data_IF_017507546806
#
_entry.id   IF_017507546806
#
_cell.length_a   1.000
_cell.length_b   1.000
_cell.length_c   1.000
_cell.angle_alpha   90.00
_cell.angle_beta   90.00
_cell.angle_gamma   90.00
#
_symmetry.space_group_name_H-M   'P 1'
#
loop_
_entity.id
_entity.type
_entity.pdbx_description
1 polymer ?
#
# COMPACT_ATOMS: atom_id res chain seq x y z
N UNK A 1 2.53 -0.06 13.80
CA UNK A 1 2.65 1.00 14.35
C UNK A 1 3.77 2.04 13.53
N UNK A 2 4.86 1.74 14.32
CA UNK A 2 6.04 2.11 13.02
C UNK A 2 5.83 2.05 11.55
N UNK A 3 5.38 1.08 11.05
CA UNK A 3 5.10 1.07 9.60
C UNK A 3 3.95 1.86 9.05
N UNK A 4 2.90 1.81 9.52
CA UNK A 4 2.05 3.18 9.51
C UNK A 4 2.53 4.67 9.95
N UNK A 5 3.76 4.53 10.73
CA UNK A 5 4.38 5.84 10.98
C UNK A 5 5.20 6.51 9.49
N UNK A 6 6.09 5.62 9.34
CA UNK A 6 6.71 5.74 8.66
C UNK A 6 6.22 6.11 6.63
N UNK A 7 4.98 5.64 6.63
CA UNK A 7 4.31 5.65 5.19
C UNK A 7 3.60 6.85 5.36
N UNK A 8 2.74 7.42 6.55
CA UNK A 8 1.98 8.41 6.42
C UNK A 8 2.15 9.81 6.46
N UNK A 9 3.34 9.82 5.93
CA UNK A 9 4.08 11.50 5.31
C UNK A 9 3.97 11.73 3.93
N UNK A 10 4.15 10.42 3.36
CA UNK A 10 4.15 10.18 2.01
C UNK A 10 2.81 10.19 1.25
N UNK A 11 2.09 9.20 2.32
CA UNK A 11 0.55 9.36 1.94
C UNK A 11 -0.32 10.89 2.08
N UNK A 12 0.07 11.76 3.46
CA UNK A 12 -0.22 12.63 3.27
C UNK A 12 0.05 13.75 1.94
N UNK A 13 1.31 13.64 1.55
CA UNK A 13 2.32 14.36 0.66
C UNK A 13 1.26 14.30 -1.07
N UNK A 14 0.93 13.07 -1.01
CA UNK A 14 0.34 12.21 -1.99
C UNK A 14 -1.27 12.70 -2.23
N UNK A 15 -1.95 12.79 -1.29
CA UNK A 15 -3.28 12.92 -0.90
C UNK A 15 -3.86 14.06 -0.75
N UNK A 16 -2.52 15.54 -0.45
CA UNK A 16 -2.61 16.93 -0.63
C UNK A 16 -2.29 16.83 -2.20
N UNK A 17 -1.74 16.28 -2.88
CA UNK A 17 -1.64 16.80 -4.34
C UNK A 17 -2.98 16.50 -4.96
N UNK A 18 -3.63 15.07 -4.66
CA UNK A 18 -4.78 14.79 -5.16
C UNK A 18 -5.90 15.90 -5.00
N UNK A 19 -6.22 16.36 -3.73
CA UNK A 19 -6.89 17.68 -3.38
C UNK A 19 -6.73 18.71 -4.11
N UNK A 20 -5.27 19.15 -3.94
CA UNK A 20 -5.11 20.46 -5.08
C UNK A 20 -5.22 19.99 -6.82
N UNK A 21 -5.42 19.28 -7.15
CA UNK A 21 -5.34 18.92 -8.35
C UNK A 21 -7.42 19.24 -8.72
N UNK A 22 -8.43 19.47 -7.86
CA UNK A 22 -9.54 19.48 -8.04
C UNK A 22 -10.22 20.76 -7.57
N UNK A 23 -10.62 21.46 -9.27
CA UNK A 23 -10.97 23.24 -9.04
C UNK A 23 -11.90 23.28 -8.27
N UNK A 24 -12.05 24.38 -7.53
CA UNK A 24 -12.53 25.02 -6.12
C UNK A 24 -14.29 25.26 -7.32
N UNK A 25 -13.84 25.75 -8.70
CA UNK A 25 -15.11 25.61 -9.12
C UNK A 25 -16.11 24.52 -9.06
N UNK A 26 -16.13 23.55 -8.96
CA UNK A 26 -17.01 22.33 -8.86
C UNK A 26 -17.90 22.41 -7.15
N UNK A 27 -16.57 22.80 -6.42
CA UNK A 27 -17.18 23.05 -4.69
C UNK A 27 -18.23 24.28 -4.95
N UNK A 28 -18.08 25.35 -5.66
CA UNK A 28 -18.83 26.85 -6.04
C UNK A 28 -20.34 26.04 -6.76
N UNK A 29 -19.98 25.79 -7.89
CA UNK A 29 -21.71 25.14 -8.70
C UNK A 29 -22.12 23.97 -7.71
N UNK A 30 -21.39 23.00 -7.19
CA UNK A 30 -22.12 22.18 -5.86
C UNK A 30 -22.94 23.10 -4.89
N UNK A 31 -22.26 24.48 -4.07
CA UNK A 31 -22.67 24.91 -3.26
C UNK A 31 -23.82 25.70 -3.90
N UNK A 32 -24.19 26.48 -4.71
CA UNK A 32 -25.33 26.69 -5.37
C UNK A 32 -26.06 26.00 -5.84
N UNK A 33 -25.99 24.91 -5.82
CA UNK A 33 -27.25 23.58 -5.94
C UNK A 33 -27.19 23.36 -4.32
N UNK A 34 -27.29 23.72 -3.58
CA UNK A 34 -27.39 23.72 -1.97
C UNK A 34 -27.08 22.35 -1.85
N UNK A 35 -25.91 21.86 -2.46
CA UNK A 35 -24.68 20.74 -2.11
C UNK A 35 -24.70 20.79 -0.63
N UNK A 36 -24.65 19.89 0.84
CA UNK A 36 -24.11 20.14 1.59
C UNK A 36 -22.56 19.98 2.01
N UNK A 37 -22.14 20.14 2.25
CA UNK A 37 -20.59 19.50 2.90
C UNK A 37 -20.05 17.81 2.81
N UNK A 38 -20.79 17.48 3.65
CA UNK A 38 -20.77 15.59 3.28
C UNK A 38 -21.05 15.22 1.67
N UNK A 39 -21.65 15.64 1.11
CA UNK A 39 -22.44 15.53 -0.30
C UNK A 39 -21.15 16.21 -1.32
N UNK A 40 -21.13 17.68 -0.91
CA UNK A 40 -19.87 17.50 -1.80
C UNK A 40 -18.91 16.76 -1.54
N UNK A 41 -17.93 16.51 -0.40
CA UNK A 41 -16.96 15.43 -0.27
C UNK A 41 -17.37 14.16 -0.91
N UNK A 42 -18.45 13.07 -0.55
CA UNK A 42 -18.93 12.15 -1.06
C UNK A 42 -19.20 11.78 -3.04
N UNK A 43 -19.47 13.13 -3.63
CA UNK A 43 -19.92 13.34 -4.64
C UNK A 43 -19.14 14.01 -5.54
N UNK A 44 -17.96 14.99 -5.39
CA UNK A 44 -17.03 15.79 -5.96
C UNK A 44 -15.90 14.86 -4.88
N UNK A 45 -15.45 15.58 -3.97
CA UNK A 45 -14.24 15.17 -3.46
C UNK A 45 -13.86 13.51 -4.09
N UNK A 46 -14.42 12.84 -3.44
CA UNK A 46 -14.26 10.89 -3.24
C UNK A 46 -14.23 10.89 -4.63
N UNK A 47 -15.03 11.35 -5.63
CA UNK A 47 -14.52 10.58 -6.70
C UNK A 47 -14.24 10.69 -7.64
N UNK A 48 -13.20 11.99 -8.09
CA UNK A 48 -12.40 12.53 -8.00
C UNK A 48 -10.56 12.65 -7.55
N UNK A 49 -11.22 11.94 -6.40
CA UNK A 49 -9.74 11.41 -5.44
C UNK A 49 -9.40 10.30 -5.62
N UNK A 50 -10.21 9.69 -6.57
CA UNK A 50 -10.67 7.37 -6.68
C UNK A 50 -8.91 7.18 -7.50
N UNK A 51 -8.49 8.20 -8.79
CA UNK A 51 -7.18 7.79 -8.79
C UNK A 51 -5.86 7.70 -8.27
N UNK A 52 -5.91 8.96 -7.33
CA UNK A 52 -4.99 8.92 -6.22
C UNK A 52 -5.00 8.49 -5.12
N UNK A 53 -6.20 7.40 -4.99
CA UNK A 53 -6.76 6.94 -3.79
C UNK A 53 -6.00 5.41 -4.51
N UNK A 54 -6.74 4.86 -5.47
CA UNK A 54 -5.94 3.88 -6.17
C UNK A 54 -4.55 3.72 -6.31
N UNK A 55 -3.91 4.71 -6.59
CA UNK A 55 -2.67 4.28 -6.87
C UNK A 55 -1.90 4.49 -4.66
N UNK A 56 -2.32 5.02 -4.25
CA UNK A 56 -2.13 4.83 -2.94
C UNK A 56 -2.22 3.78 -2.05
N UNK A 57 -3.56 3.22 -2.96
CA UNK A 57 -3.67 1.43 -1.72
C UNK A 57 -2.75 1.19 -2.68
N UNK A 58 -2.62 0.67 -3.79
CA UNK A 58 -1.40 -0.25 -4.94
C UNK A 58 -0.16 -0.23 -4.38
N UNK A 59 0.33 1.09 -3.92
CA UNK A 59 1.42 0.75 -3.31
C UNK A 59 1.46 0.68 -2.10
N UNK A 60 0.31 0.51 -1.14
CA UNK A 60 0.18 -0.01 0.16
C UNK A 60 0.34 -1.29 0.19
N UNK A 61 0.03 -2.07 -1.06
CA UNK A 61 -0.51 -3.44 -0.98
C UNK A 61 0.96 -4.00 -1.70
N UNK A 62 1.39 -3.26 -1.87
CA UNK A 62 2.95 -4.26 -2.86
C UNK A 62 3.94 -3.71 -1.29
N UNK A 63 4.12 -2.60 -0.94
CA UNK A 63 5.09 -2.59 0.13
C UNK A 63 4.44 -3.47 1.18
N UNK A 64 3.70 -2.94 1.79
CA UNK A 64 3.13 -4.44 2.55
C UNK A 64 3.55 -6.05 2.75
N UNK A 65 3.18 -6.02 1.53
CA UNK A 65 3.27 -7.56 1.20
C UNK A 65 4.81 -7.78 0.85
N UNK A 66 5.78 -6.90 0.68
CA UNK A 66 7.12 -6.87 0.62
C UNK A 66 8.31 -6.47 1.58
N UNK A 67 7.64 -6.48 2.92
CA UNK A 67 8.04 -5.67 4.28
C UNK A 67 8.94 -6.99 4.50
N UNK A 68 10.47 -6.22 4.42
CA UNK A 68 11.65 -6.78 4.91
C UNK A 68 12.24 -6.31 5.77
N UNK A 69 12.82 -4.51 5.22
CA UNK A 69 13.78 -3.95 6.50
C UNK A 69 13.60 -3.89 7.85
N UNK A 70 12.23 -3.57 8.24
CA UNK A 70 12.09 -2.96 9.93
C UNK A 70 11.83 -4.34 10.30
N UNK A 71 11.70 -5.54 9.93
CA UNK A 71 11.62 -6.79 10.77
C UNK A 71 13.21 -7.10 10.82
N UNK A 72 13.97 -7.25 9.36
CA UNK A 72 14.98 -7.70 9.08
C UNK A 72 15.64 -6.54 10.18
N UNK A 73 15.97 -5.38 10.82
CA UNK A 73 17.03 -4.26 11.03
C UNK A 73 16.33 -4.42 12.87
N UNK A 74 15.06 -4.53 12.87
CA UNK A 74 14.40 -4.52 14.27
C UNK A 74 14.80 -5.67 15.34
N UNK A 75 15.51 -6.97 14.20
CA UNK A 75 15.00 -8.90 15.20
C UNK A 75 16.71 -9.01 14.92
N UNK A 76 18.10 -7.84 15.04
CA UNK A 76 19.16 -8.11 15.29
C UNK A 76 19.92 -7.99 13.45
N UNK A 77 19.27 -7.98 12.54
CA UNK A 77 19.96 -7.66 11.24
C UNK A 77 20.56 -8.57 10.58
N UNK A 78 20.43 -10.28 11.38
CA UNK A 78 21.48 -11.09 10.76
C UNK A 78 20.63 -12.60 10.55
N UNK A 79 20.47 -13.17 9.46
CA UNK A 79 19.82 -14.60 8.93
C UNK A 79 20.15 -15.48 9.71
N UNK A 80 20.95 -15.61 10.67
CA UNK A 80 20.91 -16.74 11.97
C UNK A 80 19.69 -16.49 12.73
N UNK A 81 19.12 -14.85 13.05
CA UNK A 81 18.15 -14.74 13.95
C UNK A 81 16.93 -14.53 13.26
N UNK A 82 16.31 -15.20 12.90
CA UNK A 82 15.13 -15.62 11.44
C UNK A 82 14.07 -15.40 12.05
N UNK A 83 13.72 -14.32 11.48
CA UNK A 83 12.17 -13.70 12.28
C UNK A 83 12.21 -13.30 13.30
N UNK A 84 13.56 -13.33 13.98
CA UNK A 84 12.89 -12.92 15.80
C UNK A 84 12.80 -13.63 16.62
N UNK A 85 12.53 -13.68 17.69
CA UNK A 85 12.16 -14.87 18.65
C UNK A 85 10.55 -15.50 18.55
N UNK A 86 10.69 -16.36 18.56
CA UNK A 86 9.46 -17.54 17.74
C UNK A 86 9.33 -17.21 16.16
N UNK A 87 9.78 -16.39 15.91
CA UNK A 87 9.77 -16.11 13.92
C UNK A 87 8.33 -15.31 14.06
N UNK A 88 8.27 -14.12 15.61
CA UNK A 88 6.72 -13.27 15.29
C UNK A 88 7.01 -12.26 14.08
N UNK A 89 8.42 -11.74 13.83
CA UNK A 89 8.45 -10.89 12.92
C UNK A 89 8.93 -11.43 10.83
N UNK A 90 8.56 -12.80 10.88
CA UNK A 90 8.63 -13.19 9.71
C UNK A 90 8.03 -12.73 8.41
N UNK A 91 8.18 -12.28 7.84
CA UNK A 91 7.33 -11.77 6.41
C UNK A 91 7.67 -12.71 4.95
N UNK A 92 7.00 -12.68 4.22
CA UNK A 92 7.04 -13.37 2.57
C UNK A 92 8.30 -12.87 2.54
N UNK A 93 8.63 -11.74 2.02
CA UNK A 93 9.99 -11.25 1.70
C UNK A 93 10.97 -11.61 3.17
N UNK A 94 10.87 -11.42 4.03
CA UNK A 94 12.16 -11.86 5.03
C UNK A 94 12.73 -13.52 4.70
N UNK A 95 11.22 -14.66 4.57
CA UNK A 95 11.86 -15.47 4.22
C UNK A 95 12.20 -16.31 2.64
N UNK A 96 11.92 -14.86 1.67
CA UNK A 96 13.10 -15.15 0.42
C UNK A 96 14.74 -14.64 0.84
N UNK A 97 14.92 -13.45 1.46
CA UNK A 97 16.19 -13.08 1.71
C UNK A 97 16.92 -14.26 2.59
N UNK A 98 16.29 -15.08 3.50
CA UNK A 98 16.82 -15.93 4.15
C UNK A 98 17.31 -17.20 3.66
N UNK A 99 16.23 -17.50 3.23
CA UNK A 99 16.43 -18.66 1.45
C UNK A 99 17.52 -18.59 0.99
N UNK A 100 17.84 -16.80 0.21
CA UNK A 100 18.59 -17.09 -0.41
C UNK A 100 19.89 -16.35 -0.03
N UNK A 101 20.44 -15.70 0.75
CA UNK A 101 21.17 -15.45 1.77
C UNK A 101 21.73 -16.00 2.88
N UNK A 102 20.85 -16.36 3.35
CA UNK A 102 20.89 -17.46 4.80
C UNK A 102 21.59 -18.65 4.55
N UNK A 103 20.43 -19.45 3.56
CA UNK A 103 21.00 -20.78 3.15
C UNK A 103 21.64 -21.12 2.53
N UNK A 104 21.90 -19.89 1.61
CA UNK A 104 22.30 -20.53 -0.34
C UNK A 104 21.37 -20.59 -1.12
N UNK A 105 20.00 -20.84 -0.45
CA UNK A 105 19.16 -22.04 -1.60
C UNK A 105 18.42 -20.48 -2.53
N UNK A 106 19.02 -20.20 -3.40
CA UNK A 106 18.57 -18.93 -4.40
C UNK A 106 17.39 -19.64 -5.04
N UNK A 107 17.50 -20.88 -5.59
CA UNK A 107 16.74 -21.45 -6.45
C UNK A 107 15.54 -21.54 -5.38
N UNK A 108 15.41 -22.21 -4.55
CA UNK A 108 13.86 -21.93 -3.31
C UNK A 108 13.68 -20.57 -3.53
N UNK A 109 14.36 -19.78 -3.43
CA UNK A 109 13.96 -18.65 -2.78
C UNK A 109 13.31 -17.81 -3.71
N UNK A 110 13.43 -17.88 -4.95
CA UNK A 110 13.36 -17.52 -6.70
C UNK A 110 11.82 -17.84 -6.62
N UNK A 111 11.26 -19.01 -6.19
CA UNK A 111 9.98 -20.01 -6.66
C UNK A 111 9.21 -19.38 -5.61
N UNK A 112 9.66 -18.66 -4.54
CA UNK A 112 8.98 -18.24 -3.11
C UNK A 112 8.20 -17.13 -3.77
N UNK A 113 9.53 -16.25 -4.39
CA UNK A 113 9.47 -15.20 -5.16
C UNK A 113 8.16 -14.93 -5.99
N UNK A 114 8.41 -15.35 -6.99
CA UNK A 114 7.26 -15.76 -8.12
C UNK A 114 5.80 -15.99 -7.61
N UNK A 115 5.83 -16.67 -6.42
CA UNK A 115 4.54 -17.23 -5.41
C UNK A 115 3.88 -15.70 -5.16
N UNK A 116 4.93 -14.76 -4.59
CA UNK A 116 4.77 -13.55 -3.66
C UNK A 116 4.18 -13.03 -4.64
N UNK A 117 5.08 -12.57 -5.71
CA UNK A 117 4.38 -11.79 -6.84
C UNK A 117 2.79 -12.13 -7.46
N UNK A 118 2.75 -12.83 -7.87
CA UNK A 118 1.29 -13.32 -8.21
C UNK A 118 0.08 -13.28 -6.89
N UNK A 119 0.56 -13.24 -5.63
CA UNK A 119 -0.22 -12.69 -4.46
C UNK A 119 -0.54 -11.38 -4.67
N UNK A 120 0.15 -10.40 -4.98
CA UNK A 120 0.62 -9.34 -5.18
C UNK A 120 -0.65 -8.65 -6.26
N UNK A 121 -0.19 -9.28 -7.48
CA UNK A 121 -0.82 -9.58 -8.43
C UNK A 121 -2.47 -9.40 -8.44
N UNK A 122 -3.11 -10.17 -7.76
CA UNK A 122 -4.56 -10.99 -7.66
C UNK A 122 -4.97 -9.49 -6.29
N UNK A 123 -4.48 -8.66 -5.53
CA UNK A 123 -4.62 -8.13 -4.43
C UNK A 123 -4.44 -6.90 -5.14
N UNK A 124 -3.79 -6.56 -5.83
CA UNK A 124 -3.67 -5.34 -6.92
C UNK A 124 -4.85 -5.18 -8.13
N UNK A 125 -5.29 -6.36 -8.60
CA UNK A 125 -6.22 -6.65 -9.76
C UNK A 125 -7.41 -6.15 -8.71
N UNK A 126 -8.04 -7.24 -7.30
CA UNK A 126 -9.22 -6.90 -6.79
C UNK A 126 -8.86 -5.12 -6.35
N UNK A 127 -8.15 -4.74 -5.97
CA UNK A 127 -8.09 -3.29 -5.68
C UNK A 127 -8.98 -2.32 -7.07
N UNK A 128 -7.96 -2.50 -8.47
CA UNK A 128 -8.08 -2.15 -9.39
C UNK A 128 -10.23 -2.55 -9.53
N UNK A 129 -10.64 -3.82 -9.49
CA UNK A 129 -12.07 -3.82 -9.81
C UNK A 129 -12.81 -2.51 -8.67
N UNK A 130 -12.39 -3.15 -7.31
CA UNK A 130 -12.92 -2.60 -6.61
C UNK A 130 -13.23 -0.61 -6.70
N UNK A 131 -12.06 0.11 -7.36
CA UNK A 131 -11.69 1.31 -7.02
C UNK A 131 -12.75 1.53 -8.69
N UNK A 132 -13.11 0.90 -9.78
CA UNK A 132 -13.64 0.83 -10.93
C UNK A 132 -15.03 0.56 -10.56
N UNK A 133 -15.97 0.10 -9.41
CA UNK A 133 -16.75 0.10 -9.06
C UNK A 133 -17.56 1.38 -8.82
N UNK A 134 -16.43 2.16 -7.54
CA UNK A 134 -16.97 3.56 -6.79
C UNK A 134 -16.88 4.29 -8.32
N UNK A 135 -16.12 4.52 -9.79
CA UNK A 135 -16.22 5.33 -10.29
C UNK A 135 -17.52 5.44 -11.09
N UNK A 136 -18.48 3.95 -11.40
CA UNK A 136 -19.85 3.79 -12.36
C UNK A 136 -20.95 3.93 -11.06
#
# INVERSE_FOLDING_TARGET
IMLNWRFVGFNMVLYLAGLQSIPVDLYEAASIDGATTVQQHRYVTLPLLLPVIFFAVSLSIIGGFQLFEEPFVLLGGTYGAFGGPGQGGLTAAYYIMWLGFGTGRLGRGSAVAWVLFLVIIVFTFINRIITNRLRA
#
